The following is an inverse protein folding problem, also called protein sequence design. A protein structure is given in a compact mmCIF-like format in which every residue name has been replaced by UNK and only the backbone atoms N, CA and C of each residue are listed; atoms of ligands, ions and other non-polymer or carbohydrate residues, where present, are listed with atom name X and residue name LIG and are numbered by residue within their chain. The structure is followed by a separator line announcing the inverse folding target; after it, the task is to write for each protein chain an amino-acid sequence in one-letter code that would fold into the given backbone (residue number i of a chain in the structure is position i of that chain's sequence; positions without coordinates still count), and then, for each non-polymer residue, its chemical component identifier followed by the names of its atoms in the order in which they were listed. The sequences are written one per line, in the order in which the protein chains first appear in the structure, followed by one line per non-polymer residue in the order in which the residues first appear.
data_IF_418627750109
#
_entry.id   IF_418627750109
#
_cell.length_a   1.000
_cell.length_b   1.000
_cell.length_c   1.000
_cell.angle_alpha   90.00
_cell.angle_beta   90.00
_cell.angle_gamma   90.00
#
_symmetry.space_group_name_H-M   'P 1'
#
loop_
_entity.id
_entity.type
_entity.pdbx_description
1 polymer ?
#
# COMPACT_ATOMS: atom_id res chain seq x y z
N UNK A 1 -0.12 -11.87 -17.64
CA UNK A 1 0.15 -11.83 -15.86
C UNK A 1 -0.52 -10.50 -15.89
N UNK A 2 -1.01 -10.53 -13.90
CA UNK A 2 -1.96 -9.39 -13.34
C UNK A 2 -1.05 -8.12 -13.01
N UNK A 3 -1.77 -7.52 -13.00
CA UNK A 3 -1.24 -5.95 -13.30
C UNK A 3 -0.11 -5.84 -11.81
N UNK A 4 -0.94 -6.82 -10.51
CA UNK A 4 -0.76 -6.96 -8.79
C UNK A 4 0.95 -6.98 -9.25
N UNK A 5 1.28 -8.55 -10.18
CA UNK A 5 2.31 -9.36 -10.45
C UNK A 5 3.31 -8.18 -10.81
N UNK A 6 3.24 -7.19 -11.53
CA UNK A 6 4.03 -6.20 -12.66
C UNK A 6 4.54 -5.49 -11.31
N UNK A 7 3.68 -4.58 -10.90
CA UNK A 7 4.12 -3.81 -9.74
C UNK A 7 5.02 -4.45 -9.06
N UNK A 8 4.58 -5.49 -8.37
CA UNK A 8 5.75 -6.25 -7.28
C UNK A 8 7.25 -6.73 -7.66
N UNK A 9 7.25 -7.15 -9.28
CA UNK A 9 8.43 -7.00 -10.10
C UNK A 9 9.27 -6.02 -10.14
N UNK A 10 8.78 -4.61 -10.34
CA UNK A 10 8.95 -3.19 -10.28
C UNK A 10 9.24 -3.16 -8.75
N UNK A 11 8.85 -3.45 -7.75
CA UNK A 11 9.23 -3.26 -6.68
C UNK A 11 10.52 -3.63 -6.22
N UNK A 12 10.32 -5.14 -6.73
CA UNK A 12 11.59 -6.17 -6.10
C UNK A 12 12.99 -5.61 -7.22
N UNK A 13 13.01 -4.68 -8.25
CA UNK A 13 14.17 -4.21 -9.05
C UNK A 13 14.46 -2.84 -8.60
N UNK A 14 13.45 -2.30 -7.53
CA UNK A 14 13.90 -0.99 -7.56
C UNK A 14 13.99 -0.63 -5.89
N UNK A 15 14.83 -2.33 -5.67
CA UNK A 15 15.22 -2.23 -3.78
C UNK A 15 15.28 -1.10 -2.88
N UNK A 16 16.00 0.64 -3.23
CA UNK A 16 16.18 1.15 -2.85
C UNK A 16 15.16 2.64 -2.79
N UNK A 17 13.84 2.26 -3.29
CA UNK A 17 12.33 3.33 -3.38
C UNK A 17 12.07 3.73 -2.02
N UNK A 18 11.85 5.05 -1.62
CA UNK A 18 11.34 5.27 -0.71
C UNK A 18 9.90 5.80 -1.06
N UNK A 19 9.89 5.57 -2.30
CA UNK A 19 8.66 6.12 -2.94
C UNK A 19 8.12 5.32 -3.92
N UNK A 20 6.36 4.91 -3.75
CA UNK A 20 5.88 4.07 -4.73
C UNK A 20 4.89 4.48 -5.28
N UNK A 21 4.10 5.50 -6.03
CA UNK A 21 2.73 5.71 -6.55
C UNK A 21 2.28 4.68 -7.61
N UNK A 22 0.97 4.32 -7.05
CA UNK A 22 0.38 3.65 -8.06
C UNK A 22 -1.43 4.16 -8.18
N UNK A 23 -1.87 3.81 -9.51
CA UNK A 23 -2.94 4.41 -10.01
C UNK A 23 -3.95 3.52 -9.74
N UNK A 24 -4.87 3.70 -9.08
CA UNK A 24 -5.96 2.10 -9.27
C UNK A 24 -7.17 2.59 -8.79
N UNK A 25 -8.06 2.16 -9.92
CA UNK A 25 -9.43 3.14 -10.05
C UNK A 25 -10.52 2.60 -9.20
N UNK A 26 -10.35 1.81 -8.72
CA UNK A 26 -11.32 1.43 -7.32
C UNK A 26 -10.87 0.86 -6.17
N UNK A 27 -11.22 0.73 -4.72
CA UNK A 27 -11.21 0.38 -4.08
C UNK A 27 -10.92 -0.73 -3.50
N UNK A 28 -11.71 -2.08 -4.54
CA UNK A 28 -11.69 -2.99 -3.96
C UNK A 28 -9.90 -3.63 -4.58
N UNK A 29 -9.95 -3.16 -5.75
CA UNK A 29 -8.34 -3.49 -6.34
C UNK A 29 -7.10 -2.98 -5.40
N UNK A 30 -7.44 -1.56 -4.66
CA UNK A 30 -6.15 -1.09 -4.04
C UNK A 30 -6.34 -2.02 -2.44
N UNK A 31 -7.24 -2.55 -2.05
CA UNK A 31 -7.17 -2.82 -0.79
C UNK A 31 -6.56 -4.48 -1.01
N UNK A 32 -7.01 -5.10 -2.40
CA UNK A 32 -6.42 -6.33 -2.74
C UNK A 32 -4.61 -6.22 -3.02
N UNK A 33 -4.50 -4.97 -3.70
CA UNK A 33 -3.22 -4.83 -4.04
C UNK A 33 -2.06 -4.43 -2.86
N UNK A 34 -3.09 -3.92 -1.68
CA UNK A 34 -2.32 -3.00 -0.68
C UNK A 34 -1.88 -4.60 0.40
N UNK A 35 -3.13 -5.55 0.33
CA UNK A 35 -2.76 -6.34 1.32
C UNK A 35 -1.64 -7.21 0.92
N UNK A 36 -1.55 -7.41 -0.27
CA UNK A 36 -0.63 -8.31 -1.49
C UNK A 36 1.11 -7.90 -1.06
N UNK A 37 1.01 -6.44 -1.17
CA UNK A 37 2.32 -5.39 -1.20
C UNK A 37 2.73 -5.78 0.33
N UNK A 38 1.80 -5.53 1.51
CA UNK A 38 2.30 -5.46 2.62
C UNK A 38 2.21 -6.99 3.28
N UNK A 39 1.76 -7.91 2.36
CA UNK A 39 2.20 -9.50 3.21
C UNK A 39 3.64 -9.65 2.67
N UNK A 40 3.93 -9.14 1.25
CA UNK A 40 5.40 -9.52 0.90
C UNK A 40 6.38 -9.13 1.16
N UNK A 41 5.85 -7.36 2.17
CA UNK A 41 7.15 -6.81 2.80
C UNK A 41 7.16 -7.28 4.01
N UNK A 42 6.15 -8.20 4.84
CA UNK A 42 6.72 -8.77 5.89
C UNK A 42 7.19 -9.82 5.93
N UNK A 43 7.26 -10.37 4.89
CA UNK A 43 7.61 -12.01 5.05
C UNK A 43 9.41 -12.35 4.66
N UNK A 44 9.71 -10.36 3.62
CA UNK A 44 11.09 -10.43 3.25
C UNK A 44 12.19 -9.10 3.79
N UNK A 45 11.64 -9.19 4.82
CA UNK A 45 12.56 -8.31 5.67
C UNK A 45 12.63 -6.07 4.73
N UNK A 46 11.51 -6.02 4.41
CA UNK A 46 11.92 -5.02 3.63
C UNK A 46 11.85 -3.71 4.15
N UNK A 47 12.64 -2.95 4.64
CA UNK A 47 13.00 -2.27 5.73
C UNK A 47 13.38 -0.80 4.86
N UNK A 48 13.32 -1.00 3.47
CA UNK A 48 13.31 0.13 2.51
C UNK A 48 11.97 0.81 2.06
N UNK A 49 11.60 0.65 2.13
CA UNK A 49 9.58 1.28 1.66
C UNK A 49 9.14 2.32 2.59
N UNK A 50 9.53 3.54 2.37
CA UNK A 50 9.15 4.22 3.94
C UNK A 50 8.04 5.50 3.12
N UNK A 51 7.49 5.19 1.58
CA UNK A 51 6.14 5.52 1.78
C UNK A 51 5.55 4.69 0.49
N UNK A 52 4.32 4.34 0.34
CA UNK A 52 3.23 3.54 -0.75
C UNK A 52 2.15 4.87 -0.89
N UNK A 53 1.91 5.17 -2.04
CA UNK A 53 0.77 6.13 -2.70
C UNK A 53 -0.01 5.41 -3.36
N UNK A 54 -1.49 5.59 -3.15
CA UNK A 54 -2.48 4.60 -3.96
C UNK A 54 -3.45 6.09 -4.20
N UNK A 55 -3.38 6.45 -5.44
CA UNK A 55 -4.30 7.37 -6.40
C UNK A 55 -5.76 6.48 -6.37
N UNK A 56 -7.05 6.61 -6.15
CA UNK A 56 -8.01 6.20 -6.03
C UNK A 56 -9.20 6.81 -5.90
N UNK A 57 -9.49 7.43 -7.41
CA UNK A 57 -10.19 8.98 -7.21
C UNK A 57 -11.89 8.62 -6.83
N UNK A 58 -12.29 7.25 -5.57
CA UNK A 58 -13.26 7.11 -4.92
C UNK A 58 -13.18 6.91 -3.59
N UNK A 59 -11.96 7.46 -3.26
CA UNK A 59 -11.50 7.21 -2.07
C UNK A 59 -11.99 7.97 -0.82
N UNK A 60 -12.77 7.92 0.30
CA UNK A 60 -13.27 8.06 1.50
C UNK A 60 -13.01 7.83 2.85
N UNK A 61 -13.24 8.83 4.40
CA UNK A 61 -12.51 8.32 4.87
C UNK A 61 -13.18 7.00 5.57
N UNK A 62 -14.07 6.16 5.19
CA UNK A 62 -14.61 4.95 5.74
C UNK A 62 -13.44 3.72 5.09
N UNK A 63 -13.16 4.03 3.64
CA UNK A 63 -12.24 3.52 3.23
C UNK A 63 -10.59 3.70 3.92
N UNK A 64 -10.56 4.51 4.11
CA UNK A 64 -9.28 4.67 4.94
C UNK A 64 -8.92 4.16 6.29
N UNK A 65 -10.22 4.18 6.91
CA UNK A 65 -10.38 3.37 8.24
C UNK A 65 -10.63 2.30 7.99
N UNK A 66 -11.18 1.66 7.28
CA UNK A 66 -10.99 0.13 6.76
C UNK A 66 -9.81 -0.70 6.42
N UNK A 67 -8.96 0.00 5.40
CA UNK A 67 -7.80 -0.14 5.75
C UNK A 67 -6.73 -0.20 6.82
N UNK A 68 -7.11 1.33 7.92
CA UNK A 68 -5.96 1.35 8.97
C UNK A 68 -6.92 -0.59 9.68
N UNK A 69 -8.16 -0.60 9.83
CA UNK A 69 -8.32 -2.23 10.45
C UNK A 69 -7.48 -3.42 9.78
N UNK A 70 -7.69 -3.41 8.48
CA UNK A 70 -7.10 -4.51 7.69
C UNK A 70 -5.75 -4.68 8.35
N UNK A 71 -4.81 -3.74 8.47
CA UNK A 71 -3.14 -3.29 8.60
C UNK A 71 -3.40 -4.06 10.07
N UNK A 72 -3.75 -3.31 10.91
CA UNK A 72 -3.79 -3.79 12.14
C UNK A 72 -4.19 -5.31 12.90
N UNK A 73 -5.35 -5.41 12.06
CA UNK A 73 -5.76 -7.11 12.35
C UNK A 73 -5.21 -8.07 12.04
N UNK A 74 -5.14 -7.54 10.37
CA UNK A 74 -4.02 -9.05 9.79
C UNK A 74 -1.97 -8.72 10.49
N UNK A 75 -2.22 -7.35 11.31
CA UNK A 75 -0.51 -7.54 11.75
C UNK A 75 -0.10 -7.27 10.95
N UNK A 76 0.23 -6.73 9.50
CA UNK A 76 0.70 -6.57 8.39
C UNK A 76 1.93 -5.91 8.92
N UNK A 77 2.09 -4.72 9.48
CA UNK A 77 3.45 -4.40 9.66
C UNK A 77 2.98 -3.50 11.08
N UNK A 78 4.29 -2.99 11.24
CA UNK A 78 4.50 -2.02 12.51
C UNK A 78 5.19 -0.54 12.14
N UNK A 79 4.51 0.50 13.22
CA UNK A 79 5.08 1.93 12.86
C UNK A 79 4.56 2.44 11.64
N UNK A 80 3.14 1.90 11.01
CA UNK A 80 2.80 2.53 9.96
C UNK A 80 1.82 3.77 10.33
N UNK A 81 1.03 4.72 9.61
CA UNK A 81 0.75 5.76 9.70
C UNK A 81 0.08 5.88 8.09
N UNK A 82 -1.34 5.83 8.35
CA UNK A 82 -2.32 6.15 6.70
C UNK A 82 -2.84 7.50 6.93
N UNK A 83 -2.50 8.30 5.65
CA UNK A 83 -3.16 9.31 5.17
C UNK A 83 -3.77 9.86 3.92
N UNK A 84 -5.10 9.95 4.10
CA UNK A 84 -5.85 10.73 2.89
C UNK A 84 -5.17 12.76 2.45
N UNK A 85 -5.47 12.43 1.21
CA UNK A 85 -4.92 13.39 0.97
C UNK A 85 -6.07 13.50 -0.69
N UNK A 86 -7.16 14.09 -0.84
CA UNK A 86 -7.68 14.50 -1.83
C UNK A 86 -8.33 12.95 -2.21
N UNK A 87 -7.38 12.44 -3.73
CA UNK A 87 -7.84 11.00 -3.84
C UNK A 87 -7.06 10.32 -3.46
N UNK A 88 -5.92 10.13 -2.80
CA UNK A 88 -4.74 9.82 -2.75
C UNK A 88 -4.83 9.16 -1.05
N UNK A 89 -4.35 7.95 -0.96
CA UNK A 89 -4.10 6.96 0.48
C UNK A 89 -2.60 7.50 0.39
N UNK A 90 -1.47 7.64 1.14
CA UNK A 90 -0.39 7.37 1.45
C UNK A 90 -0.43 6.30 3.17
N UNK A 91 0.62 5.55 2.81
CA UNK A 91 1.14 4.71 4.02
C UNK A 91 2.37 5.05 4.05
N UNK A 92 2.81 5.42 5.75
CA UNK A 92 4.04 6.34 6.00
C UNK A 92 4.77 5.17 6.52
N UNK A 93 6.13 4.81 6.79
CA UNK A 93 6.77 3.56 7.57
C UNK A 93 7.82 5.00 9.11
N UNK A 94 7.83 4.92 9.99
CA UNK A 94 8.76 5.23 10.49
C UNK A 94 9.87 4.56 10.83
#
# INVERSE_FOLDING_TARGET
MNEIEEIYLLMLAFLHINYLQIKCVNYMEAELLVKFILTLMKNESYHLIRLLCFSIPTADDKMVRKLEAIIIVKNLLWNCTIQRVVDNIYLYWK
#
